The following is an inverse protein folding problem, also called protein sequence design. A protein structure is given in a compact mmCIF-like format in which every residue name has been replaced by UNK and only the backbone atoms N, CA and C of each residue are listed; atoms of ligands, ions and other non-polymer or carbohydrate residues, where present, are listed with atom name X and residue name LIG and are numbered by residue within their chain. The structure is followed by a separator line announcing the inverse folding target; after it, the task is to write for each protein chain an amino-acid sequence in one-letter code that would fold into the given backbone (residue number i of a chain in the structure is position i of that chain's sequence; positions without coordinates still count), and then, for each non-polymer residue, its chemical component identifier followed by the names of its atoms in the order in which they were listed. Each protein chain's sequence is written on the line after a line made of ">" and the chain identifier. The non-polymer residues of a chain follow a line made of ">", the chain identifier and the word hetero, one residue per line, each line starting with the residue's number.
data_IF_822623838797
#
_entry.id   IF_822623838797
#
_cell.length_a   1.000
_cell.length_b   1.000
_cell.length_c   1.000
_cell.angle_alpha   90.00
_cell.angle_beta   90.00
_cell.angle_gamma   90.00
#
_symmetry.space_group_name_H-M   'P 1'
#
loop_
_entity.id
_entity.type
_entity.pdbx_description
1 polymer ?
#
# COMPACT_ATOMS: atom_id res chain seq x y z
N UNK A 1 2.26 -16.76 23.75
CA UNK A 1 2.17 -15.33 23.15
C UNK A 1 2.74 -15.73 21.85
N UNK A 2 1.22 -15.69 21.23
CA UNK A 2 1.10 -15.99 19.47
C UNK A 2 1.98 -14.63 18.85
N UNK A 3 2.83 -15.00 18.08
CA UNK A 3 3.69 -13.87 17.05
C UNK A 3 2.76 -14.07 15.53
N UNK A 4 2.55 -13.08 14.99
CA UNK A 4 2.38 -12.93 13.86
C UNK A 4 3.08 -13.41 12.80
N UNK A 5 3.04 -13.82 12.14
CA UNK A 5 4.36 -14.22 10.63
C UNK A 5 4.03 -13.62 9.61
N UNK A 6 2.71 -13.07 9.61
CA UNK A 6 2.53 -12.26 8.41
C UNK A 6 1.90 -10.77 9.12
N UNK A 7 2.05 -9.77 8.00
CA UNK A 7 1.66 -8.40 8.44
C UNK A 7 0.55 -7.87 7.26
N UNK A 8 -0.30 -7.29 7.57
CA UNK A 8 -1.08 -6.35 6.19
C UNK A 8 -0.05 -5.62 5.28
N UNK A 9 -0.66 -5.33 4.31
CA UNK A 9 0.40 -4.20 3.71
C UNK A 9 -0.21 -3.93 2.71
N UNK A 10 -0.58 -2.60 2.57
CA UNK A 10 -1.82 -1.51 1.67
C UNK A 10 -0.58 -0.79 0.66
N UNK A 11 -0.50 -1.02 -0.54
CA UNK A 11 0.04 -0.82 -1.42
C UNK A 11 -1.16 0.81 -2.52
N UNK A 12 -0.08 1.46 -2.72
CA UNK A 12 -0.84 2.23 -3.49
C UNK A 12 0.04 2.54 -4.83
N UNK A 13 -1.13 1.97 -6.02
CA UNK A 13 -0.87 1.82 -7.16
C UNK A 13 -1.53 3.03 -8.28
N UNK A 14 -0.77 3.57 -8.44
CA UNK A 14 -0.87 4.19 -9.36
C UNK A 14 -0.64 4.28 -11.40
N UNK A 15 -1.49 4.98 -11.94
CA UNK A 15 -1.58 4.18 -13.60
C UNK A 15 -1.40 5.73 -14.03
N UNK A 16 -1.02 5.98 -15.00
CA UNK A 16 -0.98 7.31 -15.86
C UNK A 16 -0.66 6.95 -17.27
N UNK A 17 -0.96 5.90 -17.75
CA UNK A 17 -1.02 5.45 -19.16
C UNK A 17 -0.45 4.12 -18.94
N UNK A 18 0.53 4.00 -18.78
CA UNK A 18 1.54 3.12 -18.68
C UNK A 18 1.75 1.64 -17.60
N UNK A 19 0.52 1.61 -17.43
CA UNK A 19 0.23 0.48 -16.66
C UNK A 19 0.24 0.95 -14.90
N UNK A 20 0.39 -0.02 -14.38
CA UNK A 20 -0.04 0.12 -12.56
C UNK A 20 1.49 0.00 -12.30
N UNK A 21 1.97 1.16 -11.63
CA UNK A 21 3.12 0.79 -10.59
C UNK A 21 2.93 0.82 -9.00
N UNK A 22 3.20 0.12 -8.20
CA UNK A 22 3.37 0.58 -6.72
C UNK A 22 4.40 2.26 -6.24
N UNK A 23 3.60 3.33 -6.17
CA UNK A 23 4.50 4.18 -5.18
C UNK A 23 4.77 4.54 -4.07
N UNK A 24 3.84 3.66 -3.21
CA UNK A 24 4.22 3.70 -1.82
C UNK A 24 3.60 2.67 -1.31
N UNK A 25 4.01 2.23 -0.10
CA UNK A 25 3.41 0.76 0.87
C UNK A 25 2.78 1.58 2.27
N UNK A 26 1.77 1.31 2.71
CA UNK A 26 1.75 1.53 4.54
C UNK A 26 1.28 0.06 4.96
N UNK A 27 1.43 0.53 6.38
CA UNK A 27 1.06 -0.86 7.53
C UNK A 27 -0.18 -0.86 8.30
N UNK A 28 -0.76 0.06 7.85
CA UNK A 28 -2.18 0.50 8.23
C UNK A 28 -3.13 1.17 7.94
N UNK A 29 -4.55 0.99 7.67
CA UNK A 29 -5.47 1.08 6.36
C UNK A 29 -5.69 2.57 6.34
N UNK A 30 -6.01 3.50 7.43
CA UNK A 30 -5.95 4.56 8.09
C UNK A 30 -5.06 5.53 7.04
N UNK A 31 -3.42 5.26 6.98
CA UNK A 31 -2.73 5.28 6.49
C UNK A 31 -2.93 5.24 5.01
N UNK A 32 -2.99 4.42 4.81
CA UNK A 32 -3.43 4.00 2.93
C UNK A 32 -3.71 5.15 2.32
N UNK A 33 -5.49 4.90 2.83
CA UNK A 33 -6.70 5.93 2.74
C UNK A 33 -6.11 7.60 2.39
N UNK A 34 -5.20 7.96 3.55
CA UNK A 34 -4.83 9.45 3.88
C UNK A 34 -3.69 9.63 2.50
N UNK A 35 -2.84 8.30 2.34
CA UNK A 35 -1.93 8.54 1.17
C UNK A 35 -2.90 8.36 -0.37
N UNK A 36 -4.01 7.91 -0.23
CA UNK A 36 -4.69 7.52 -1.59
C UNK A 36 -5.19 9.10 -2.02
N UNK A 37 -5.94 9.85 -1.13
CA UNK A 37 -6.59 11.11 -0.71
C UNK A 37 -5.24 11.91 -1.05
N UNK A 38 -4.43 12.10 -0.68
CA UNK A 38 -3.61 13.38 -1.34
C UNK A 38 -2.79 13.04 -2.38
N UNK A 39 -2.51 12.01 -2.89
CA UNK A 39 -2.38 11.83 -4.45
C UNK A 39 -3.61 11.57 -5.33
N UNK A 40 -4.84 11.61 -5.07
CA UNK A 40 -6.30 11.69 -5.82
C UNK A 40 -6.14 13.53 -5.81
N UNK A 41 -5.66 14.56 -5.14
CA UNK A 41 -6.08 15.62 -4.90
C UNK A 41 -5.35 16.73 -5.46
N UNK A 42 -3.98 15.68 -5.51
CA UNK A 42 -2.54 16.45 -6.37
C UNK A 42 -1.85 15.64 -7.80
N UNK A 43 -2.48 14.66 -8.00
CA UNK A 43 -2.21 13.48 -9.48
C UNK A 43 -3.03 13.84 -9.98
N UNK A 44 -2.82 13.93 -11.40
CA UNK A 44 -3.63 13.28 -12.69
C UNK A 44 -3.95 11.85 -13.24
N UNK A 45 -3.16 11.06 -12.26
CA UNK A 45 -3.58 9.80 -12.84
C UNK A 45 -4.78 9.16 -12.04
N UNK A 46 -4.65 7.79 -12.14
CA UNK A 46 -5.78 6.68 -12.01
C UNK A 46 -4.18 6.04 -10.71
N UNK A 47 -5.70 6.31 -9.38
CA UNK A 47 -4.86 5.53 -8.12
C UNK A 47 -5.73 4.63 -7.46
N UNK A 48 -5.18 3.48 -6.58
CA UNK A 48 -6.14 2.46 -6.42
C UNK A 48 -5.20 2.06 -4.96
N UNK A 49 -5.68 1.32 -4.29
CA UNK A 49 -5.15 0.60 -3.04
C UNK A 49 -5.26 -1.04 -3.22
N UNK A 50 -4.04 -1.85 -3.13
CA UNK A 50 -4.12 -3.20 -3.46
C UNK A 50 -3.54 -3.35 -1.76
N UNK A 51 -4.46 -4.17 -1.13
CA UNK A 51 -4.44 -5.27 0.43
C UNK A 51 -3.46 -6.44 0.18
N UNK A 52 -2.06 -6.88 0.55
CA UNK A 52 -1.39 -7.74 0.22
C UNK A 52 -0.65 -8.38 1.63
N UNK A 53 -0.71 -9.19 2.19
CA UNK A 53 -0.08 -9.71 2.99
C UNK A 53 1.30 -9.97 2.95
N UNK A 54 2.43 -9.56 3.65
CA UNK A 54 3.46 -9.73 3.68
C UNK A 54 4.15 -10.54 4.67
N UNK A 55 5.10 -11.42 4.70
CA UNK A 55 5.91 -12.32 5.21
C UNK A 55 6.38 -11.44 6.32
N UNK A 56 6.52 -11.44 7.85
CA UNK A 56 7.19 -10.76 8.30
C UNK A 56 8.57 -11.73 8.44
N UNK A 57 9.63 -11.13 8.33
CA UNK A 57 11.35 -12.23 8.10
C UNK A 57 11.80 -12.13 10.22
N UNK A 58 11.76 -13.27 10.23
CA UNK A 58 12.06 -13.99 11.29
C UNK A 58 13.49 -13.75 11.75
N UNK A 59 14.52 -12.81 12.56
CA UNK A 59 15.58 -12.57 12.56
C UNK A 59 15.94 -13.32 13.95
N UNK A 60 16.23 -14.75 13.40
CA UNK A 60 16.86 -15.67 14.47
C UNK A 60 18.26 -15.55 14.98
#
# INVERSE_FOLDING_TARGET
>A
MYERKTRDRWDLMSNYGYGWECECSDYTYAEAKQTLKDYRENGNGNYRIEKHREKIEEVN
#
